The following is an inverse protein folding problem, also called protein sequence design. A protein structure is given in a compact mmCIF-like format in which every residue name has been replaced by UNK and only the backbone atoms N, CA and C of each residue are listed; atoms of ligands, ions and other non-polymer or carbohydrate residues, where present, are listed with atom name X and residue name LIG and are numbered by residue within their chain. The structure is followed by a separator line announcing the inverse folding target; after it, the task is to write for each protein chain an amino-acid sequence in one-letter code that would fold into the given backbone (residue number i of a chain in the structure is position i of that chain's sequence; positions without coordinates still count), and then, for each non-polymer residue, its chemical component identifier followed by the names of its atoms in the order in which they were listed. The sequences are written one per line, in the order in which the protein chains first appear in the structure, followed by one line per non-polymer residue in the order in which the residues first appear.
data_IF_607775701235
#
_entry.id   IF_607775701235
#
_cell.length_a   1.000
_cell.length_b   1.000
_cell.length_c   1.000
_cell.angle_alpha   90.00
_cell.angle_beta   90.00
_cell.angle_gamma   90.00
#
_symmetry.space_group_name_H-M   'P 1'
#
loop_
_entity.id
_entity.type
_entity.pdbx_description
1 polymer ?
#
# COMPACT_ATOMS: atom_id res chain seq x y z
N UNK A 1 -8.56 -6.05 15.27
CA UNK A 1 -9.22 -6.77 14.09
C UNK A 1 -9.73 -5.86 13.09
N UNK A 2 -9.14 -6.06 11.91
CA UNK A 2 -10.16 -4.97 10.83
C UNK A 2 -10.93 -5.53 10.52
N UNK A 3 -11.89 -4.39 9.47
CA UNK A 3 -13.06 -5.17 9.07
C UNK A 3 -13.03 -6.08 7.96
N UNK A 4 -12.12 -7.11 7.02
CA UNK A 4 -12.27 -8.07 6.69
C UNK A 4 -12.17 -9.25 7.55
N UNK A 5 -12.35 -8.95 8.71
CA UNK A 5 -12.90 -10.42 9.62
C UNK A 5 -13.83 -10.26 10.28
N UNK A 6 -14.38 -8.79 10.09
CA UNK A 6 -15.78 -8.54 10.80
C UNK A 6 -17.53 -8.90 10.40
N UNK A 7 -18.03 -9.04 11.35
CA UNK A 7 -19.50 -9.20 10.54
C UNK A 7 -20.26 -7.59 10.87
N UNK A 8 -21.80 -7.78 10.32
CA UNK A 8 -22.46 -6.47 10.45
C UNK A 8 -22.82 -6.20 11.76
N UNK A 9 -22.76 -5.30 12.76
CA UNK A 9 -22.54 -3.79 11.89
C UNK A 9 -21.31 -3.11 11.78
N UNK A 10 -20.72 -3.94 12.45
CA UNK A 10 -18.94 -3.04 12.61
C UNK A 10 -18.18 -3.32 11.32
N UNK A 11 -18.30 -4.55 10.46
CA UNK A 11 -17.62 -4.60 8.83
C UNK A 11 -17.76 -2.86 8.55
N UNK A 12 -19.32 -2.71 7.90
CA UNK A 12 -19.62 -1.75 7.43
C UNK A 12 -18.79 -0.40 7.91
N UNK A 13 -19.22 -0.18 9.46
CA UNK A 13 -19.21 0.89 10.09
C UNK A 13 -17.50 0.94 10.05
N UNK A 14 -16.62 0.29 10.07
CA UNK A 14 -15.02 0.54 9.41
C UNK A 14 -14.54 0.22 8.29
N UNK A 15 -15.39 -0.32 7.62
CA UNK A 15 -14.74 -0.27 6.11
C UNK A 15 -15.18 1.17 5.20
N UNK A 16 -16.37 1.78 5.77
CA UNK A 16 -16.89 3.40 5.39
C UNK A 16 -15.20 4.33 5.42
N UNK A 17 -14.57 4.07 6.62
CA UNK A 17 -13.47 5.06 7.09
C UNK A 17 -12.85 5.53 5.87
N UNK A 18 -12.35 4.36 5.05
CA UNK A 18 -11.54 3.97 4.17
C UNK A 18 -12.30 4.13 2.61
N UNK A 19 -13.84 4.00 2.57
CA UNK A 19 -14.06 3.95 1.29
C UNK A 19 -13.86 5.10 -0.08
N UNK A 20 -13.67 6.13 0.12
CA UNK A 20 -13.67 6.85 -0.18
C UNK A 20 -12.60 7.26 -1.29
N UNK A 21 -11.45 6.48 -0.67
CA UNK A 21 -10.04 6.24 -1.88
C UNK A 21 -10.53 4.74 -2.70
N UNK A 22 -11.94 4.98 -2.84
CA UNK A 22 -11.99 3.32 -3.75
C UNK A 22 -12.73 3.20 -4.28
N UNK A 23 -13.93 4.34 -4.64
CA UNK A 23 -15.38 4.55 -5.53
C UNK A 23 -14.47 4.80 -6.57
N UNK A 24 -15.52 4.98 -7.78
CA UNK A 24 -15.44 5.01 -9.14
C UNK A 24 -14.77 6.32 -9.44
N UNK A 25 -15.03 7.22 -8.78
CA UNK A 25 -14.63 8.92 -9.27
C UNK A 25 -13.52 9.02 -8.46
N UNK A 26 -13.10 8.55 -7.42
CA UNK A 26 -11.76 8.57 -6.96
C UNK A 26 -10.75 7.72 -7.93
N UNK A 27 -11.23 6.32 -7.95
CA UNK A 27 -10.27 5.29 -8.81
C UNK A 27 -10.29 6.10 -10.38
N UNK A 28 -11.15 6.59 -11.04
CA UNK A 28 -10.64 7.40 -11.93
C UNK A 28 -9.87 8.55 -12.10
N UNK A 29 -10.22 9.58 -10.81
CA UNK A 29 -9.26 10.08 -10.95
C UNK A 29 -7.28 9.93 -10.96
N UNK A 30 -7.36 8.35 -10.35
CA UNK A 30 -5.62 8.43 -9.72
C UNK A 30 -5.36 7.38 -11.93
N UNK A 31 -6.16 7.91 -12.33
CA UNK A 31 -5.71 7.24 -14.26
C UNK A 31 -4.55 7.85 -14.29
N UNK A 32 -4.48 8.97 -14.76
CA UNK A 32 -3.36 9.91 -15.25
C UNK A 32 -2.01 8.82 -14.44
N UNK A 33 -1.80 9.54 -13.29
CA UNK A 33 -1.21 8.47 -12.12
C UNK A 33 -0.43 7.39 -12.27
N UNK A 34 -1.46 6.20 -12.38
CA UNK A 34 -1.47 5.31 -12.90
C UNK A 34 -0.69 4.56 -14.17
N UNK A 35 -1.02 5.56 -15.05
CA UNK A 35 -1.08 5.76 -16.52
C UNK A 35 0.81 6.28 -16.58
N UNK A 36 1.27 6.92 -15.93
CA UNK A 36 2.24 7.58 -15.74
C UNK A 36 3.09 6.90 -14.78
N UNK A 37 2.71 5.49 -14.01
CA UNK A 37 3.69 4.54 -13.56
C UNK A 37 3.78 3.37 -14.27
N UNK A 38 2.63 3.25 -14.90
CA UNK A 38 3.05 2.14 -16.36
C UNK A 38 3.92 2.57 -16.78
N UNK A 39 3.65 3.99 -17.33
CA UNK A 39 4.95 4.37 -18.95
C UNK A 39 6.06 4.18 -18.03
N UNK A 40 6.26 4.71 -17.47
CA UNK A 40 7.76 4.98 -16.37
C UNK A 40 8.51 3.42 -16.51
N UNK A 41 7.35 2.17 -16.02
CA UNK A 41 8.47 1.07 -15.90
C UNK A 41 8.73 1.05 -17.64
N UNK A 42 7.54 1.08 -17.91
CA UNK A 42 7.94 0.26 -19.43
C UNK A 42 8.78 0.93 -20.15
N UNK A 43 9.16 2.40 -20.23
CA UNK A 43 9.96 2.89 -20.90
C UNK A 43 11.64 2.55 -20.39
N UNK A 44 11.39 2.31 -18.98
CA UNK A 44 12.92 1.96 -17.93
C UNK A 44 13.10 0.03 -18.47
N UNK A 45 11.76 -0.59 -18.69
CA UNK A 45 12.50 -2.07 -19.68
C UNK A 45 13.16 -1.31 -20.96
N UNK A 46 12.19 -0.80 -21.96
CA UNK A 46 12.82 -0.62 -23.40
C UNK A 46 14.50 0.36 -23.35
N UNK A 47 14.63 1.41 -22.55
CA UNK A 47 15.83 1.47 -22.20
C UNK A 47 16.97 0.65 -21.64
N UNK A 48 17.02 0.16 -20.95
CA UNK A 48 17.76 -1.54 -20.30
C UNK A 48 17.76 -2.64 -21.42
N UNK A 49 16.75 -2.58 -22.95
CA UNK A 49 16.51 -3.29 -23.62
C UNK A 49 16.96 -4.80 -23.02
N UNK A 50 16.88 -5.79 -24.11
CA UNK A 50 16.44 -7.22 -23.68
C UNK A 50 17.76 -8.05 -24.38
N UNK A 51 19.01 -7.42 -24.24
CA UNK A 51 20.14 -8.79 -24.74
C UNK A 51 20.25 -9.84 -24.00
N UNK A 52 19.45 -9.94 -22.54
CA UNK A 52 19.21 -11.20 -21.98
C UNK A 52 17.79 -11.09 -21.40
N UNK A 53 17.29 -12.13 -21.47
CA UNK A 53 15.26 -12.38 -20.61
C UNK A 53 15.48 -12.07 -19.65
N UNK A 54 13.94 -10.60 -19.43
CA UNK A 54 13.71 -9.84 -18.35
C UNK A 54 13.08 -10.80 -17.61
N UNK A 55 12.81 -10.66 -16.41
CA UNK A 55 11.61 -10.91 -15.35
C UNK A 55 10.84 -9.82 -15.32
N UNK A 56 9.58 -10.31 -16.03
CA UNK A 56 7.86 -9.25 -16.33
C UNK A 56 7.77 -9.14 -14.45
N UNK A 57 7.99 -9.40 -13.83
CA UNK A 57 7.55 -10.23 -12.67
C UNK A 57 7.78 -8.75 -11.56
N UNK A 58 9.64 -8.55 -11.57
CA UNK A 58 10.37 -7.75 -11.27
C UNK A 58 10.41 -6.76 -11.54
N UNK A 59 10.24 -6.59 -12.94
CA UNK A 59 10.05 -5.12 -13.47
C UNK A 59 9.21 -4.57 -14.23
N UNK A 60 7.67 -5.06 -13.93
CA UNK A 60 6.91 -4.61 -14.58
C UNK A 60 5.31 -5.34 -13.33
N UNK A 61 5.32 -6.00 -12.80
CA UNK A 61 3.76 -6.28 -12.30
C UNK A 61 3.87 -6.30 -10.73
N UNK A 62 5.39 -6.24 -10.28
CA UNK A 62 5.51 -6.49 -9.04
C UNK A 62 5.71 -4.78 -8.31
N UNK A 63 6.20 -3.97 -8.87
CA UNK A 63 6.34 -2.69 -8.99
C UNK A 63 5.23 -1.75 -8.82
N UNK A 64 3.90 -1.61 -10.04
CA UNK A 64 3.08 -1.23 -9.86
C UNK A 64 2.42 -1.03 -9.12
N UNK A 65 1.50 -2.14 -8.96
CA UNK A 65 0.49 -2.00 -7.59
C UNK A 65 1.28 -1.74 -6.51
N UNK A 66 1.95 -1.92 -6.16
CA UNK A 66 2.96 -1.27 -4.74
C UNK A 66 3.32 0.06 -5.01
N UNK A 67 3.51 1.16 -5.60
CA UNK A 67 3.78 2.67 -6.04
C UNK A 67 2.20 2.71 -5.99
N UNK A 68 1.21 2.48 -6.86
CA UNK A 68 -0.09 3.01 -6.63
C UNK A 68 -1.00 2.71 -5.34
N UNK A 69 -0.78 1.91 -4.49
CA UNK A 69 -0.89 1.90 -3.00
C UNK A 69 -0.07 2.33 -2.00
N UNK A 70 1.56 2.46 -2.14
CA UNK A 70 2.06 3.49 -1.49
C UNK A 70 1.46 4.77 -2.05
N UNK A 71 1.22 5.21 -2.97
CA UNK A 71 0.94 6.58 -3.21
C UNK A 71 -0.29 7.03 -2.25
N UNK A 72 -1.01 6.15 -2.38
CA UNK A 72 -2.38 6.51 -1.53
C UNK A 72 -2.54 6.38 -0.21
N UNK A 73 -1.42 5.48 0.29
CA UNK A 73 -1.00 5.34 2.13
C UNK A 73 -0.46 6.98 2.25
N UNK A 74 0.04 7.67 1.39
CA UNK A 74 1.20 8.66 1.85
C UNK A 74 2.83 8.00 1.81
N UNK A 75 3.12 7.20 1.55
CA UNK A 75 4.29 6.93 1.30
C UNK A 75 5.02 7.75 0.31
N UNK A 76 6.75 8.24 1.14
CA UNK A 76 7.14 8.88 0.42
C UNK A 76 7.90 7.95 -1.18
N UNK A 77 8.00 8.95 -2.33
CA UNK A 77 8.68 7.99 -3.00
C UNK A 77 9.97 7.18 -3.26
N UNK A 78 10.73 8.02 -2.22
CA UNK A 78 12.64 7.41 -1.74
C UNK A 78 11.98 6.49 -0.83
N UNK A 79 10.92 5.83 -0.40
CA UNK A 79 10.89 4.67 0.30
C UNK A 79 10.24 3.16 -0.41
N UNK A 80 9.60 3.81 -1.82
CA UNK A 80 9.52 2.68 -2.49
C UNK A 80 9.30 1.55 -2.67
N UNK A 81 10.40 1.45 -3.69
CA UNK A 81 12.02 0.79 -3.79
C UNK A 81 11.94 -0.27 -2.65
N UNK A 82 12.54 0.00 -1.66
CA UNK A 82 12.57 -0.48 -0.32
C UNK A 82 11.29 -1.19 0.13
N UNK A 83 10.42 -0.62 0.49
CA UNK A 83 9.02 -1.48 0.87
C UNK A 83 8.62 -2.36 -0.02
N UNK A 84 8.60 -2.21 -1.55
CA UNK A 84 8.24 -3.34 -2.43
C UNK A 84 8.92 -4.41 -1.97
N UNK A 85 9.71 -4.02 -2.02
CA UNK A 85 10.79 -5.42 -1.75
C UNK A 85 10.45 -5.80 -0.27
N UNK A 86 10.86 -5.40 0.47
CA UNK A 86 10.19 -5.73 1.95
C UNK A 86 8.99 -6.59 1.78
N UNK A 87 7.52 -6.08 1.16
CA UNK A 87 6.53 -6.81 0.99
C UNK A 87 6.55 -7.68 0.47
N UNK A 88 7.20 -7.90 -1.24
CA UNK A 88 7.79 -9.39 -1.66
C UNK A 88 7.89 -10.37 -0.87
N UNK A 89 8.81 -9.28 -0.12
CA UNK A 89 9.49 -10.99 0.64
C UNK A 89 8.13 -11.66 1.49
N UNK A 90 7.15 -11.27 2.01
CA UNK A 90 6.08 -11.20 3.31
C UNK A 90 5.62 -12.58 1.82
N UNK A 91 4.94 -12.27 1.13
CA UNK A 91 4.55 -13.29 -0.29
C UNK A 91 5.00 -14.38 -0.67
N UNK A 92 6.88 -14.33 -1.07
CA UNK A 92 7.27 -14.87 -1.45
C UNK A 92 7.38 -16.78 -1.05
N UNK A 93 7.24 -17.48 -1.87
CA UNK A 93 6.83 -18.85 -1.56
C UNK A 93 8.79 -19.56 -1.35
N UNK A 94 9.96 -18.58 -1.70
CA UNK A 94 10.88 -18.80 -1.51
C UNK A 94 11.43 -18.61 -0.19
N UNK A 95 10.41 -17.45 0.03
CA UNK A 95 11.03 -17.13 2.19
C UNK A 95 10.64 -17.99 2.87
N UNK A 96 11.83 -18.05 3.93
CA UNK A 96 11.58 -18.90 5.13
C UNK A 96 10.75 -17.93 5.83
N UNK A 97 10.17 -18.53 6.88
CA UNK A 97 8.80 -18.47 7.85
C UNK A 97 9.65 -17.18 8.56
N UNK A 98 10.35 -16.55 8.78
CA UNK A 98 10.94 -16.01 9.62
C UNK A 98 11.50 -14.54 9.26
N UNK A 99 11.95 -15.10 7.68
CA UNK A 99 12.13 -13.51 6.93
C UNK A 99 10.85 -13.51 6.60
N UNK A 100 9.42 -13.86 6.19
CA UNK A 100 8.08 -13.72 6.09
C UNK A 100 7.67 -12.70 7.16
N UNK A 101 7.64 -13.65 8.40
CA UNK A 101 7.62 -12.52 9.69
C UNK A 101 8.51 -11.31 9.67
N UNK A 102 9.76 -11.34 9.44
CA UNK A 102 10.30 -9.86 9.76
C UNK A 102 10.14 -8.71 8.75
N UNK A 103 9.60 -9.11 7.83
CA UNK A 103 9.47 -8.21 6.24
C UNK A 103 7.80 -7.89 6.95
N UNK A 104 7.09 -8.25 7.43
CA UNK A 104 5.57 -8.26 8.03
C UNK A 104 6.19 -7.24 9.38
N UNK A 105 6.91 -7.42 10.75
CA UNK A 105 7.01 -6.70 11.41
C UNK A 105 7.67 -5.27 10.99
N UNK A 106 8.30 -5.50 10.10
CA UNK A 106 9.12 -4.01 9.34
C UNK A 106 8.01 -3.33 9.03
N UNK A 107 6.94 -3.69 7.71
CA UNK A 107 6.29 -2.65 7.48
C UNK A 107 5.11 -1.94 8.34
N UNK A 108 4.94 -2.65 9.14
CA UNK A 108 3.98 -1.93 10.75
C UNK A 108 4.61 -1.13 11.58
N UNK A 109 6.12 -1.24 11.37
CA UNK A 109 6.83 -0.76 12.43
C UNK A 109 6.92 0.69 11.14
N UNK A 110 7.42 0.78 9.94
CA UNK A 110 7.21 1.54 8.89
C UNK A 110 5.94 2.20 8.83
N UNK A 111 5.00 2.03 8.86
CA UNK A 111 3.75 2.39 9.20
C UNK A 111 3.04 3.18 10.42
N UNK A 112 3.51 2.88 11.35
CA UNK A 112 3.69 2.89 12.62
C UNK A 112 4.43 4.64 12.60
N UNK A 113 5.64 4.53 11.97
CA UNK A 113 6.72 5.59 12.50
C UNK A 113 5.61 6.50 10.58
N UNK A 114 5.38 6.36 10.45
CA UNK A 114 4.44 7.41 8.87
C UNK A 114 3.09 8.12 9.72
N UNK A 115 2.55 7.20 10.43
CA UNK A 115 1.27 7.91 11.40
C UNK A 115 1.82 8.63 12.68
N UNK A 116 3.02 8.57 12.65
CA UNK A 116 3.89 9.59 13.45
C UNK A 116 4.06 10.72 12.78
N UNK A 117 4.56 10.74 11.31
CA UNK A 117 4.74 11.85 10.81
C UNK A 117 3.18 12.37 10.20
N UNK A 118 1.97 11.86 9.87
CA UNK A 118 1.14 12.55 9.85
C UNK A 118 0.65 13.47 10.62
N UNK A 119 0.97 12.81 12.06
CA UNK A 119 0.16 13.30 13.02
C UNK A 119 0.63 14.86 13.35
N UNK A 120 2.34 15.01 13.14
CA UNK A 120 2.80 16.07 13.12
C UNK A 120 2.80 17.34 11.81
N UNK A 121 2.94 16.31 10.61
CA UNK A 121 2.55 17.03 9.41
C UNK A 121 1.69 16.34 8.56
N UNK A 122 0.36 16.51 9.00
CA UNK A 122 -0.58 16.23 8.00
C UNK A 122 -0.59 16.04 6.37
N UNK A 123 -0.92 15.52 5.21
CA UNK A 123 -0.77 16.10 4.12
C UNK A 123 -2.31 15.15 3.48
N UNK A 124 -2.54 14.83 1.93
CA UNK A 124 -3.30 14.99 1.43
C UNK A 124 -3.14 13.22 1.15
N UNK A 125 -3.14 12.45 2.13
CA UNK A 125 -3.46 10.69 1.96
C UNK A 125 -4.24 10.18 2.49
N UNK A 126 -4.49 8.54 2.46
CA UNK A 126 -4.97 7.90 3.65
C UNK A 126 -5.34 8.30 4.74
N UNK A 127 -3.78 8.09 5.25
CA UNK A 127 -3.57 7.69 6.74
C UNK A 127 -3.50 8.85 7.30
N UNK A 128 -3.69 10.57 6.02
CA UNK A 128 -4.03 11.95 7.16
C UNK A 128 -5.15 11.90 7.04
N UNK A 129 -6.27 11.73 6.25
CA UNK A 129 -7.82 11.60 6.46
C UNK A 129 -7.91 10.29 7.58
N UNK A 130 -7.15 9.31 7.83
CA UNK A 130 -7.88 8.17 8.86
C UNK A 130 -7.74 9.32 10.28
N UNK A 131 -6.25 9.54 10.47
CA UNK A 131 -5.89 10.64 11.86
C UNK A 131 -7.09 11.75 11.70
N UNK A 132 -7.48 12.61 10.92
CA UNK A 132 -8.40 13.83 10.83
C UNK A 132 -9.79 13.28 11.18
N UNK A 133 -10.18 12.62 10.24
CA UNK A 133 -11.47 12.05 10.51
C UNK A 133 -12.14 10.76 11.54
N UNK A 134 -11.13 10.16 11.83
CA UNK A 134 -11.17 8.79 13.15
C UNK A 134 -10.05 8.55 13.85
N UNK A 135 -8.55 9.25 14.06
CA UNK A 135 -8.18 9.30 15.09
C UNK A 135 -8.50 10.58 16.42
N UNK A 136 -8.72 11.47 15.74
CA UNK A 136 -8.54 12.77 16.33
C UNK A 136 -10.08 13.16 16.74
N UNK A 137 -11.16 12.63 16.49
CA UNK A 137 -12.25 12.22 16.66
C UNK A 137 -12.36 11.33 18.18
N UNK A 138 -11.68 10.15 18.04
CA UNK A 138 -11.53 8.86 19.23
C UNK A 138 -12.13 7.55 19.10
N UNK A 139 -12.59 8.11 17.50
CA UNK A 139 -13.31 6.62 16.50
C UNK A 139 -12.15 5.31 16.19
N UNK A 140 -11.33 5.44 16.32
CA UNK A 140 -9.86 4.82 16.50
C UNK A 140 -9.03 5.44 17.30
N UNK A 141 -7.63 4.83 17.64
CA UNK A 141 -6.50 4.30 18.04
C UNK A 141 -5.55 4.68 16.95
N UNK A 142 -4.01 5.09 17.15
CA UNK A 142 -3.02 5.07 16.53
C UNK A 142 -2.77 3.36 15.81
N UNK A 143 -3.08 2.38 17.08
CA UNK A 143 -2.91 0.97 16.29
C UNK A 143 -3.61 0.73 15.55
N UNK A 144 -5.36 1.18 15.43
CA UNK A 144 -5.73 0.68 14.42
C UNK A 144 -5.62 1.39 12.97
N UNK A 145 -5.29 2.60 13.20
CA UNK A 145 -5.25 3.84 11.83
C UNK A 145 -3.66 2.59 10.75
N UNK A 146 -2.68 2.41 11.89
CA UNK A 146 -1.52 1.52 11.29
C UNK A 146 -2.36 -0.20 10.72
N UNK A 147 -3.20 -0.61 11.62
CA UNK A 147 -3.74 -1.83 10.88
C UNK A 147 -4.86 -1.78 10.14
N UNK A 148 -5.16 -0.68 9.59
CA UNK A 148 -5.96 -0.38 8.63
C UNK A 148 -5.32 0.15 7.20
N UNK A 149 -4.01 1.16 7.51
CA UNK A 149 -3.31 1.06 6.20
C UNK A 149 -2.37 0.02 6.17
N UNK A 150 -2.07 -0.99 7.01
CA UNK A 150 -1.67 -2.43 6.64
C UNK A 150 -2.44 -3.39 6.24
N UNK A 151 -3.79 -3.58 5.92
CA UNK A 151 -4.50 -4.43 5.55
C UNK A 151 -4.71 -3.69 3.93
N UNK A 152 -4.49 -2.80 4.01
CA UNK A 152 -4.84 -2.29 2.41
C UNK A 152 -3.95 -2.25 1.65
N UNK A 153 -2.55 -2.17 2.06
CA UNK A 153 -1.26 -2.36 1.74
C UNK A 153 -0.71 -4.04 1.20
N UNK A 154 -1.47 -4.96 2.36
CA UNK A 154 -1.29 -6.35 1.71
C UNK A 154 -2.63 -7.27 1.33
N UNK A 155 -3.84 -6.94 1.09
CA UNK A 155 -4.76 -7.31 1.09
C UNK A 155 -4.46 -7.42 -0.63
N UNK A 156 -4.48 -6.53 -1.54
CA UNK A 156 -4.60 -6.58 -2.51
C UNK A 156 -3.58 -6.79 -3.74
N UNK A 157 -2.13 -6.35 -2.94
CA UNK A 157 -1.03 -6.49 -3.43
C UNK A 157 -0.24 -7.16 -4.24
N UNK A 158 -0.84 -8.55 -3.90
CA UNK A 158 -0.07 -9.97 -4.27
C UNK A 158 -0.76 -10.37 -5.16
N UNK A 159 -1.94 -10.27 -4.74
CA UNK A 159 -2.86 -10.26 -6.28
C UNK A 159 -3.01 -9.63 -7.55
N UNK A 160 -2.74 -8.34 -7.23
CA UNK A 160 -2.82 -7.35 -8.30
C UNK A 160 -0.99 -7.66 -8.84
N UNK A 161 0.11 -8.67 -8.81
CA UNK A 161 0.70 -9.14 -9.26
C UNK A 161 1.31 -10.09 -9.72
N UNK A 162 -0.30 -11.11 -9.36
CA UNK A 162 -0.39 -12.24 -10.68
C UNK A 162 -1.37 -12.23 -11.49
N UNK A 163 -2.12 -10.92 -11.64
CA UNK A 163 -3.48 -11.22 -13.11
C UNK A 163 -2.61 -10.34 -13.90
#
# INVERSE_FOLDING_TARGET
ATFVDMDAPNHMHQRNMVAAFFTPEFTDSLRPSIQSTVDKFLNGMIEKGCDKPVDLVESFSLPIPSTVIYDILGVPITDMDYLTNTNAVRSNGSSTAAAAQGANEELLRYLDNLVDKRIADPKNDLISTLIKEQLNLGHLDKFDVVQLAFLLLVAGNATLVNM
#
